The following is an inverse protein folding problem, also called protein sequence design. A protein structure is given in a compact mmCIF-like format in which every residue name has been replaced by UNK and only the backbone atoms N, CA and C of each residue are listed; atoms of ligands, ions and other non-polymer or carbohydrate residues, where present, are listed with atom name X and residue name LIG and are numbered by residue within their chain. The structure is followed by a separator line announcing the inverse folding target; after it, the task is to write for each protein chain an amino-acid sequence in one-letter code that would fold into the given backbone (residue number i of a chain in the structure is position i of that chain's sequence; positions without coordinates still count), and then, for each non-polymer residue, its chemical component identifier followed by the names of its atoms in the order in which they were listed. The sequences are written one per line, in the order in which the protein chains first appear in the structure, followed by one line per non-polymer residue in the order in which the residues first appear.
data_IF_533123506585
#
_entry.id   IF_533123506585
#
_cell.length_a   1.000
_cell.length_b   1.000
_cell.length_c   1.000
_cell.angle_alpha   90.00
_cell.angle_beta   90.00
_cell.angle_gamma   90.00
#
_symmetry.space_group_name_H-M   'P 1'
#
loop_
_entity.id
_entity.type
_entity.pdbx_description
1 polymer ?
#
# COMPACT_ATOMS: atom_id res chain seq x y z
N UNK A 1 21.88 20.38 2.58
CA UNK A 1 22.53 19.65 2.76
C UNK A 1 23.39 20.59 3.23
N UNK A 2 22.81 21.61 4.08
CA UNK A 2 23.61 22.99 5.02
C UNK A 2 23.66 22.84 6.21
N UNK A 3 23.37 21.91 7.39
CA UNK A 3 22.87 21.60 8.20
C UNK A 3 23.95 21.45 9.58
N UNK A 4 24.83 20.65 8.72
CA UNK A 4 25.98 20.01 9.40
C UNK A 4 27.32 20.73 10.11
N UNK A 5 27.19 22.09 9.41
CA UNK A 5 28.59 23.13 9.85
C UNK A 5 28.19 23.73 11.31
N UNK A 6 27.76 23.97 11.82
CA UNK A 6 27.37 24.56 13.40
C UNK A 6 27.18 23.87 14.63
N UNK A 7 27.60 22.30 14.48
CA UNK A 7 27.63 21.49 15.67
C UNK A 7 29.42 21.09 16.17
N UNK A 8 30.16 22.01 15.46
CA UNK A 8 31.69 21.78 15.83
C UNK A 8 32.41 22.78 16.16
N UNK A 9 31.74 24.18 16.65
CA UNK A 9 32.09 24.65 17.50
C UNK A 9 31.66 25.15 18.80
N UNK A 10 31.17 24.43 19.50
CA UNK A 10 30.61 24.50 20.72
C UNK A 10 31.58 22.95 21.58
N UNK A 11 32.31 22.48 20.92
CA UNK A 11 33.05 21.71 21.43
C UNK A 11 34.46 22.05 21.96
N UNK A 12 35.03 23.33 21.26
CA UNK A 12 36.52 23.70 22.05
C UNK A 12 36.10 24.10 22.93
N UNK A 13 35.25 24.84 23.60
CA UNK A 13 35.38 25.88 24.73
C UNK A 13 34.89 25.08 25.95
N UNK A 14 35.00 23.97 25.90
CA UNK A 14 35.25 22.59 27.24
C UNK A 14 36.19 22.57 27.52
N UNK A 15 37.43 21.95 26.98
CA UNK A 15 38.42 21.88 27.09
C UNK A 15 39.56 22.75 27.73
N UNK A 16 39.26 23.79 27.89
CA UNK A 16 40.33 24.75 28.31
C UNK A 16 39.86 25.02 30.24
N UNK A 17 38.90 24.74 30.64
CA UNK A 17 38.73 25.37 31.89
C UNK A 17 38.75 24.11 32.40
N UNK A 18 39.34 22.78 32.11
CA UNK A 18 39.68 21.66 32.84
C UNK A 18 41.02 21.21 33.41
N UNK A 19 42.17 22.25 33.25
CA UNK A 19 43.73 21.95 33.23
C UNK A 19 44.29 22.74 34.62
N UNK A 20 43.30 23.73 35.49
CA UNK A 20 43.85 24.39 36.29
C UNK A 20 43.31 24.03 37.89
N UNK A 21 43.40 22.94 37.83
CA UNK A 21 43.03 22.43 39.49
C UNK A 21 43.83 21.19 39.79
N UNK A 22 44.78 21.17 39.52
CA UNK A 22 45.29 19.77 40.33
C UNK A 22 47.06 20.05 40.96
N UNK A 23 47.18 20.77 42.06
CA UNK A 23 47.84 21.56 43.20
C UNK A 23 47.46 20.96 44.65
N UNK A 24 47.04 19.79 45.04
CA UNK A 24 47.05 19.52 46.49
C UNK A 24 46.96 17.86 46.49
N UNK A 25 47.11 17.80 48.03
CA UNK A 25 48.08 16.67 48.50
C UNK A 25 47.54 15.44 48.78
N UNK A 26 49.21 14.65 48.90
CA UNK A 26 49.20 13.21 48.93
C UNK A 26 48.05 12.16 49.38
N UNK A 27 47.44 11.70 48.80
CA UNK A 27 46.55 10.65 48.70
C UNK A 27 46.64 9.45 49.66
N UNK A 28 45.60 9.50 50.59
CA UNK A 28 46.24 7.94 51.60
C UNK A 28 46.23 6.59 50.67
N UNK A 29 46.86 5.97 51.09
CA UNK A 29 46.99 4.89 49.77
C UNK A 29 46.00 3.94 49.68
N UNK A 30 45.53 4.15 48.31
CA UNK A 30 44.45 3.07 48.35
C UNK A 30 44.41 1.52 48.53
N UNK A 31 43.14 1.71 49.34
CA UNK A 31 43.09 -0.31 49.54
C UNK A 31 43.46 -0.97 48.38
N UNK A 32 44.42 -2.05 49.04
CA UNK A 32 44.83 -3.13 47.45
C UNK A 32 42.97 -3.22 47.04
N UNK A 33 42.71 -3.75 46.01
CA UNK A 33 41.55 -3.98 44.99
C UNK A 33 42.10 -5.44 45.37
N UNK A 34 41.48 -6.41 46.07
CA UNK A 34 40.86 -7.80 46.11
C UNK A 34 41.10 -8.23 45.23
N UNK A 35 41.87 -9.69 44.86
CA UNK A 35 42.39 -10.47 43.75
C UNK A 35 41.15 -11.14 42.92
N UNK A 36 39.95 -11.07 43.78
CA UNK A 36 38.51 -11.60 43.52
C UNK A 36 38.33 -10.18 42.59
N UNK A 37 38.40 -9.04 42.93
CA UNK A 37 37.43 -7.97 42.10
C UNK A 37 37.82 -7.89 40.85
N UNK A 38 39.28 -7.89 40.79
CA UNK A 38 40.15 -7.90 39.38
C UNK A 38 39.74 -9.24 38.85
N UNK A 39 38.98 -10.21 39.12
CA UNK A 39 38.83 -11.37 38.39
C UNK A 39 37.23 -10.97 37.91
N UNK A 40 36.61 -10.45 38.72
CA UNK A 40 35.44 -10.34 38.54
C UNK A 40 35.25 -9.29 36.93
N UNK A 41 36.26 -8.22 37.40
CA UNK A 41 36.28 -7.19 36.53
C UNK A 41 36.07 -7.94 35.09
N UNK A 42 37.68 -8.39 34.71
CA UNK A 42 38.26 -9.26 33.93
C UNK A 42 36.90 -9.99 33.12
N UNK A 43 36.18 -10.85 34.10
CA UNK A 43 35.38 -12.02 33.14
C UNK A 43 34.12 -10.87 32.55
N UNK A 44 33.92 -9.42 33.73
CA UNK A 44 32.62 -8.78 33.16
C UNK A 44 33.07 -8.20 31.87
N UNK A 45 33.93 -7.81 31.34
CA UNK A 45 34.98 -7.09 30.51
C UNK A 45 34.79 -8.49 29.06
N UNK A 46 35.25 -9.16 29.56
CA UNK A 46 35.42 -10.63 28.30
C UNK A 46 33.55 -10.86 28.08
N UNK A 47 32.57 -10.53 28.71
CA UNK A 47 31.32 -11.09 28.15
C UNK A 47 31.01 -9.80 27.72
N UNK A 48 31.17 -8.47 27.89
CA UNK A 48 30.89 -7.48 27.39
C UNK A 48 31.50 -6.95 25.79
N UNK A 49 33.06 -7.58 25.66
CA UNK A 49 33.68 -7.59 24.23
C UNK A 49 32.80 -8.75 23.70
N UNK A 50 32.55 -9.92 24.17
CA UNK A 50 31.86 -10.72 23.44
C UNK A 50 30.20 -10.07 22.60
N UNK A 51 29.76 -9.69 23.74
CA UNK A 51 28.44 -8.95 23.30
C UNK A 51 28.49 -7.87 22.20
N UNK A 52 29.39 -7.05 22.32
CA UNK A 52 30.13 -6.39 21.19
C UNK A 52 30.03 -6.96 20.28
N UNK A 53 30.52 -7.69 19.67
CA UNK A 53 31.46 -8.83 18.82
C UNK A 53 30.42 -9.15 18.06
N UNK A 54 29.13 -9.74 18.88
CA UNK A 54 27.97 -10.03 18.68
C UNK A 54 26.94 -9.17 18.00
N UNK A 55 27.02 -8.57 18.54
CA UNK A 55 26.14 -7.12 17.91
C UNK A 55 26.45 -6.92 16.21
N UNK A 56 27.97 -6.28 16.56
CA UNK A 56 28.78 -5.91 15.35
C UNK A 56 28.50 -7.14 14.14
N UNK A 57 28.81 -8.29 14.71
CA UNK A 57 28.43 -9.31 13.65
C UNK A 57 26.89 -9.59 13.24
N UNK A 58 25.83 -8.88 14.15
CA UNK A 58 24.67 -9.02 13.68
C UNK A 58 24.30 -7.94 12.71
N UNK A 59 25.06 -6.76 12.97
CA UNK A 59 24.47 -5.35 12.36
C UNK A 59 25.09 -5.20 10.82
N UNK A 60 26.12 -6.15 10.53
CA UNK A 60 27.02 -6.21 9.46
C UNK A 60 26.02 -7.11 8.61
N UNK A 61 24.85 -7.89 8.90
CA UNK A 61 23.66 -8.93 8.05
C UNK A 61 22.86 -7.91 8.45
N UNK A 62 22.80 -7.90 6.53
CA UNK A 62 21.03 -7.25 6.53
C UNK A 62 19.69 -7.87 6.67
N UNK A 63 19.20 -7.96 7.37
CA UNK A 63 17.49 -8.49 6.80
C UNK A 63 17.51 -9.31 8.39
N UNK A 64 18.35 -9.15 8.90
CA UNK A 64 18.22 -10.06 10.48
C UNK A 64 17.73 -9.12 11.67
N UNK A 65 16.35 -9.61 12.07
CA UNK A 65 16.04 -8.76 13.13
C UNK A 65 16.73 -8.97 14.52
N UNK A 66 16.76 -8.64 15.19
CA UNK A 66 17.28 -8.57 16.64
C UNK A 66 16.27 -9.02 17.65
N UNK A 67 16.39 -10.69 17.62
CA UNK A 67 15.09 -11.27 18.51
C UNK A 67 14.94 -10.30 19.92
N UNK A 68 13.69 -10.25 20.53
CA UNK A 68 13.31 -9.63 22.08
C UNK A 68 13.96 -10.49 22.67
N UNK A 69 14.07 -12.07 22.61
CA UNK A 69 15.18 -12.52 23.98
C UNK A 69 16.40 -11.76 23.72
N UNK A 70 17.37 -11.77 23.07
CA UNK A 70 18.34 -11.15 22.53
C UNK A 70 18.70 -9.29 23.93
N UNK A 71 17.06 -8.78 23.67
CA UNK A 71 17.40 -7.33 24.21
C UNK A 71 16.99 -7.81 26.17
N UNK A 72 16.55 -8.95 26.18
CA UNK A 72 16.42 -8.92 27.64
C UNK A 72 17.81 -9.55 28.29
N UNK A 73 18.20 -10.64 27.23
CA UNK A 73 19.72 -11.00 27.61
C UNK A 73 20.65 -9.51 27.86
N UNK A 74 20.54 -8.85 27.30
CA UNK A 74 21.35 -7.18 27.65
C UNK A 74 20.55 -6.61 28.38
N UNK A 75 19.61 -6.34 28.39
CA UNK A 75 18.61 -5.99 29.97
C UNK A 75 19.54 -6.55 31.32
N UNK A 76 19.42 -7.58 31.63
CA UNK A 76 19.91 -9.09 32.28
C UNK A 76 21.33 -8.12 32.63
N UNK A 77 22.44 -8.15 31.66
CA UNK A 77 23.68 -7.76 31.79
C UNK A 77 24.24 -6.04 31.96
N UNK A 78 23.19 -5.67 31.33
CA UNK A 78 23.19 -4.41 32.08
C UNK A 78 23.34 -4.09 33.55
N UNK A 79 21.96 -4.68 34.30
CA UNK A 79 21.63 -4.52 35.18
C UNK A 79 22.49 -5.33 35.96
N UNK A 80 23.65 -6.49 35.67
CA UNK A 80 24.26 -7.23 36.55
C UNK A 80 25.52 -5.89 36.85
N UNK A 81 26.22 -5.47 35.56
CA UNK A 81 26.85 -4.38 35.73
C UNK A 81 27.03 -3.06 36.52
N UNK A 82 25.37 -2.80 36.17
CA UNK A 82 25.21 -1.48 37.03
C UNK A 82 24.96 -1.89 38.51
N UNK A 83 25.34 -2.94 38.85
CA UNK A 83 25.03 -3.61 40.33
C UNK A 83 26.32 -3.75 40.65
N UNK A 84 26.88 -3.62 39.67
CA UNK A 84 28.89 -3.41 40.14
C UNK A 84 29.30 -2.62 40.42
N UNK A 85 30.62 -2.31 41.19
CA UNK A 85 31.05 -1.22 40.84
C UNK A 85 31.76 -0.24 40.31
N UNK A 86 32.18 -1.01 38.84
CA UNK A 86 32.61 -1.04 37.89
C UNK A 86 32.03 0.30 36.72
N UNK A 87 31.98 1.50 36.84
CA UNK A 87 31.51 2.81 36.59
C UNK A 87 31.59 2.59 35.07
N UNK A 88 33.08 2.32 34.44
CA UNK A 88 33.63 2.21 32.87
C UNK A 88 33.18 1.36 32.28
N UNK A 89 32.28 0.33 32.80
CA UNK A 89 31.70 -1.24 32.14
C UNK A 89 30.08 -0.32 32.32
N UNK A 90 29.78 -0.07 33.35
CA UNK A 90 28.10 0.47 33.80
C UNK A 90 27.75 1.28 32.21
N UNK A 91 29.02 2.30 32.01
CA UNK A 91 28.89 2.82 30.77
C UNK A 91 28.21 2.21 29.17
N UNK A 92 29.20 1.85 29.27
CA UNK A 92 29.74 0.84 28.10
C UNK A 92 28.55 -0.52 28.04
N UNK A 93 27.74 -1.08 28.77
CA UNK A 93 26.65 -1.75 28.61
C UNK A 93 25.23 -0.75 28.35
N UNK A 94 25.50 0.25 29.21
CA UNK A 94 23.92 1.08 28.85
C UNK A 94 24.28 1.47 27.48
N UNK A 95 25.50 1.92 26.39
CA UNK A 95 25.54 1.87 25.42
C UNK A 95 24.68 0.72 24.28
N UNK A 96 25.34 -0.26 24.83
CA UNK A 96 25.18 -1.38 24.04
C UNK A 96 23.41 -1.33 24.19
N UNK A 97 23.17 -1.46 25.64
CA UNK A 97 21.12 -1.56 25.59
C UNK A 97 20.68 -0.27 24.81
N UNK A 98 21.17 1.21 24.62
CA UNK A 98 20.56 1.92 23.63
C UNK A 98 20.63 1.30 22.50
N UNK A 99 21.43 1.19 21.78
CA UNK A 99 21.65 0.83 20.68
C UNK A 99 20.76 -0.70 20.28
N UNK A 100 20.83 -1.61 20.77
CA UNK A 100 19.80 -2.78 20.48
C UNK A 100 18.22 -1.86 20.51
N UNK A 101 18.04 -1.71 21.84
CA UNK A 101 16.84 -0.70 22.00
C UNK A 101 16.26 0.01 20.88
N UNK A 102 17.23 0.72 20.15
CA UNK A 102 16.41 1.55 18.99
C UNK A 102 16.87 1.05 17.83
N UNK A 103 17.50 -0.08 17.80
CA UNK A 103 17.43 -0.77 16.64
C UNK A 103 16.19 -2.00 16.31
N UNK A 104 15.58 -2.47 17.33
CA UNK A 104 14.57 -3.34 17.83
C UNK A 104 13.04 -2.61 17.67
N UNK A 105 13.58 -0.75 18.05
CA UNK A 105 12.12 0.04 17.71
C UNK A 105 12.49 0.75 16.20
N UNK A 106 13.18 0.60 15.74
CA UNK A 106 13.40 0.99 13.95
C UNK A 106 13.16 -0.15 13.06
N UNK A 107 12.92 -1.55 13.50
CA UNK A 107 12.49 -2.48 13.13
C UNK A 107 10.85 -2.86 13.37
N UNK A 108 10.60 -2.53 14.63
CA UNK A 108 9.18 -2.41 14.60
C UNK A 108 8.46 -1.04 13.44
N UNK A 109 9.20 0.44 13.68
CA UNK A 109 8.51 0.77 12.36
C UNK A 109 8.49 0.74 11.02
N UNK A 110 9.93 0.22 10.67
CA UNK A 110 9.41 -0.47 9.56
C UNK A 110 8.85 -1.57 9.13
N UNK A 111 8.23 -2.43 10.35
CA UNK A 111 7.14 -3.48 10.14
C UNK A 111 5.68 -2.61 9.73
N UNK A 112 6.12 -2.21 10.82
CA UNK A 112 4.39 -1.23 10.65
C UNK A 112 4.14 -0.33 9.55
N UNK A 113 5.41 0.43 9.06
CA UNK A 113 5.08 1.09 7.32
C UNK A 113 4.79 0.37 6.47
N UNK A 114 5.49 -1.02 6.53
CA UNK A 114 5.69 -2.38 5.13
C UNK A 114 3.84 -2.98 5.56
N UNK A 115 3.29 -2.74 6.56
CA UNK A 115 2.17 -3.41 6.87
C UNK A 115 0.71 -2.52 6.66
N UNK A 116 1.61 -1.07 6.76
CA UNK A 116 0.47 0.09 6.36
C UNK A 116 0.46 -0.08 4.90
N UNK A 117 1.39 0.04 4.18
CA UNK A 117 1.93 0.02 2.56
C UNK A 117 1.08 -1.08 2.17
N UNK A 118 1.20 -2.27 2.63
CA UNK A 118 0.71 -3.20 1.91
C UNK A 118 -1.07 -3.27 1.97
N UNK A 119 -1.47 -2.42 3.44
CA UNK A 119 -3.12 -2.44 3.39
C UNK A 119 -2.99 -1.15 2.34
N UNK A 120 -3.00 -0.26 2.30
CA UNK A 120 -3.28 0.98 1.17
C UNK A 120 -3.09 0.18 -0.22
N UNK A 121 -1.98 -0.44 -0.19
CA UNK A 121 -2.45 -1.19 -1.64
C UNK A 121 -3.21 -2.14 -2.16
N UNK A 122 -3.27 -2.73 -1.21
CA UNK A 122 -4.87 -3.89 -1.44
C UNK A 122 -5.78 -3.15 -1.11
N UNK A 123 -6.08 -2.27 -0.51
CA UNK A 123 -7.61 -0.96 -0.83
C UNK A 123 -7.39 -0.58 -2.06
N UNK A 124 -6.49 -0.20 -2.42
CA UNK A 124 -6.48 0.55 -3.52
C UNK A 124 -6.35 -0.49 -5.22
N UNK A 125 -6.18 -1.38 -4.78
CA UNK A 125 -6.31 -2.58 -5.86
C UNK A 125 -7.73 -3.19 -5.76
N UNK A 126 -8.57 -3.48 -4.76
CA UNK A 126 -9.83 -3.24 -4.53
C UNK A 126 -10.43 -2.60 -5.09
N UNK A 127 -10.35 -0.56 -5.29
CA UNK A 127 -11.11 0.27 -5.03
C UNK A 127 -10.81 0.25 -7.01
N UNK A 128 -9.44 0.18 -7.55
CA UNK A 128 -9.16 -0.25 -9.45
C UNK A 128 -10.21 -1.20 -9.66
N UNK A 129 -10.44 -2.72 -9.09
CA UNK A 129 -11.18 -3.25 -9.42
C UNK A 129 -12.94 -2.94 -9.39
N UNK A 130 -13.41 -2.36 -8.48
CA UNK A 130 -14.55 -1.75 -8.18
C UNK A 130 -14.84 -0.70 -9.45
N UNK A 131 -14.18 0.24 -9.71
CA UNK A 131 -14.35 0.99 -11.06
C UNK A 131 -13.84 0.82 -12.07
N UNK A 132 -13.04 -0.39 -12.29
CA UNK A 132 -13.55 -1.08 -13.46
C UNK A 132 -14.39 -1.61 -13.83
N UNK A 133 -14.98 -2.37 -12.66
CA UNK A 133 -16.68 -2.64 -12.75
C UNK A 133 -17.55 -1.90 -13.41
N UNK A 134 -17.09 -0.62 -12.84
CA UNK A 134 -18.42 0.19 -13.12
C UNK A 134 -18.07 0.88 -14.38
N UNK A 135 -17.00 1.02 -15.03
CA UNK A 135 -16.91 1.60 -16.24
C UNK A 135 -17.47 0.89 -17.35
N UNK A 136 -17.09 -1.24 -17.09
CA UNK A 136 -17.36 -1.80 -17.64
C UNK A 136 -18.81 -1.66 -18.07
N UNK A 137 -19.69 -1.84 -16.70
CA UNK A 137 -21.12 -2.19 -16.79
C UNK A 137 -21.52 -0.91 -17.19
N UNK A 138 -20.76 0.63 -16.98
CA UNK A 138 -21.62 2.05 -18.02
C UNK A 138 -21.45 1.81 -19.45
N UNK A 139 -20.36 1.61 -19.46
CA UNK A 139 -20.03 1.10 -21.48
C UNK A 139 -21.13 0.17 -21.85
N UNK A 140 -21.69 -1.34 -21.39
CA UNK A 140 -22.37 -1.92 -21.60
C UNK A 140 -23.87 -1.85 -21.70
N UNK A 141 -24.16 -0.71 -21.08
CA UNK A 141 -25.49 0.15 -20.44
C UNK A 141 -25.96 0.60 -21.77
N UNK A 142 -24.21 1.53 -22.19
CA UNK A 142 -24.66 3.11 -22.96
C UNK A 142 -24.44 2.44 -24.63
N UNK A 143 -23.75 1.07 -24.80
CA UNK A 143 -23.56 0.57 -26.01
C UNK A 143 -24.84 -0.30 -26.68
N UNK A 144 -25.53 -0.74 -25.37
CA UNK A 144 -27.19 -1.66 -25.77
C UNK A 144 -28.05 -0.77 -25.83
N UNK A 145 -27.85 0.57 -25.04
CA UNK A 145 -29.37 1.11 -25.48
C UNK A 145 -28.78 2.35 -26.29
N UNK A 146 -28.12 2.43 -27.10
CA UNK A 146 -27.77 2.72 -28.25
C UNK A 146 -28.12 2.08 -29.65
N UNK A 147 -27.63 0.32 -29.70
CA UNK A 147 -28.00 -0.49 -29.96
C UNK A 147 -29.81 -0.78 -30.16
N UNK A 148 -30.76 -0.73 -29.21
CA UNK A 148 -31.93 -0.67 -29.03
C UNK A 148 -32.77 0.52 -29.64
N UNK A 149 -31.86 1.65 -29.26
CA UNK A 149 -32.74 3.06 -30.34
C UNK A 149 -32.92 3.22 -31.28
N UNK A 150 -31.07 2.34 -32.24
CA UNK A 150 -30.84 2.01 -33.44
C UNK A 150 -31.73 1.14 -33.78
N UNK A 151 -32.32 -0.02 -33.57
CA UNK A 151 -33.47 -1.30 -33.75
C UNK A 151 -34.61 -0.98 -33.78
N UNK A 152 -34.68 0.26 -32.92
CA UNK A 152 -36.11 0.60 -33.20
C UNK A 152 -36.42 2.03 -33.92
N UNK A 153 -35.80 2.33 -34.02
CA UNK A 153 -35.49 3.73 -35.32
C UNK A 153 -35.72 3.32 -36.53
N UNK A 154 -34.62 1.98 -37.11
CA UNK A 154 -34.74 0.96 -38.03
C UNK A 154 -36.19 0.36 -38.41
N UNK A 155 -36.60 0.20 -36.95
CA UNK A 155 -37.85 -0.76 -37.54
C UNK A 155 -39.29 0.30 -37.89
N UNK A 156 -39.05 1.14 -37.24
CA UNK A 156 -40.16 2.13 -37.55
C UNK A 156 -39.70 2.78 -38.96
N UNK A 157 -38.22 3.51 -39.28
CA UNK A 157 -38.58 3.37 -40.97
C UNK A 157 -38.59 2.74 -41.80
N UNK A 158 -38.47 1.47 -41.35
CA UNK A 158 -38.52 0.01 -42.08
C UNK A 158 -40.40 -0.06 -42.57
N UNK A 159 -41.18 -0.29 -41.54
CA UNK A 159 -42.94 0.59 -41.36
C UNK A 159 -43.10 1.26 -42.03
N UNK A 160 -42.40 2.40 -41.90
CA UNK A 160 -43.13 3.49 -42.07
C UNK A 160 -42.94 3.38 -43.85
N UNK A 161 -41.72 3.09 -44.69
CA UNK A 161 -41.39 2.82 -45.96
C UNK A 161 -42.22 1.97 -46.21
N UNK A 162 -42.74 0.42 -45.89
CA UNK A 162 -43.56 -0.73 -46.33
C UNK A 162 -44.94 0.14 -46.32
N UNK A 163 -45.49 0.45 -45.50
CA UNK A 163 -46.62 1.52 -45.50
C UNK A 163 -47.21 2.39 -46.78
N UNK A 164 -46.06 3.28 -46.99
CA UNK A 164 -45.58 4.00 -48.33
C UNK A 164 -46.27 3.28 -49.49
N UNK A 165 -45.24 2.44 -49.64
CA UNK A 165 -45.23 1.04 -50.89
C UNK A 165 -46.56 0.72 -50.98
N UNK A 166 -47.16 0.26 -49.60
CA UNK A 166 -48.59 -0.57 -49.64
C UNK A 166 -49.48 0.70 -50.17
N UNK A 167 -49.62 2.01 -50.14
CA UNK A 167 -50.20 2.93 -51.04
C UNK A 167 -50.31 2.98 -52.13
N UNK A 168 -48.92 3.32 -52.48
CA UNK A 168 -48.17 3.03 -54.14
C UNK A 168 -49.01 1.92 -54.57
N UNK A 169 -48.47 0.58 -53.98
CA UNK A 169 -49.47 -0.56 -54.88
C UNK A 169 -50.74 -0.24 -54.81
N UNK A 170 -52.01 -0.09 -53.71
CA UNK A 170 -53.21 0.17 -54.50
C UNK A 170 -53.51 1.38 -54.93
N UNK A 171 -52.61 2.09 -55.62
CA UNK A 171 -52.73 3.43 -56.45
C UNK A 171 -52.67 3.07 -57.65
N UNK A 172 -52.06 1.79 -57.82
CA UNK A 172 -51.34 1.80 -59.24
C UNK A 172 -52.13 0.64 -60.18
N UNK A 173 -52.34 1.20 -61.44
CA UNK A 173 -53.27 -0.01 -62.28
C UNK A 173 -52.09 -0.66 -62.90
N UNK A 174 -51.33 -0.86 -62.78
CA UNK A 174 -50.35 -1.68 -63.16
C UNK A 174 -49.95 -2.88 -62.83
N UNK A 175 -50.08 -4.07 -62.92
CA UNK A 175 -50.26 -5.76 -62.69
C UNK A 175 -48.66 -5.41 -61.94
N UNK A 176 -47.41 -4.96 -63.10
CA UNK A 176 -46.00 -5.22 -62.98
C UNK A 176 -45.77 -4.25 -61.77
N UNK A 177 -46.24 -3.22 -61.81
CA UNK A 177 -45.68 -2.35 -60.65
C UNK A 177 -46.49 -2.76 -59.17
N UNK A 178 -47.33 -3.39 -59.40
CA UNK A 178 -47.90 -3.54 -57.85
C UNK A 178 -47.36 -4.77 -57.29
N UNK A 179 -46.88 -5.87 -58.36
CA UNK A 179 -46.19 -7.20 -58.12
C UNK A 179 -44.49 -6.35 -57.61
N UNK A 180 -44.16 -5.64 -57.64
CA UNK A 180 -42.88 -4.46 -57.03
C UNK A 180 -43.01 -4.17 -56.02
N UNK A 181 -44.07 -3.48 -56.15
CA UNK A 181 -44.49 -2.22 -54.81
C UNK A 181 -44.40 -3.80 -53.53
N UNK A 182 -45.61 -4.56 -54.09
CA UNK A 182 -45.79 -5.49 -52.86
C UNK A 182 -44.77 -6.31 -52.51
N UNK A 183 -43.63 -7.09 -53.41
CA UNK A 183 -42.34 -7.54 -52.59
C UNK A 183 -41.63 -6.68 -52.06
N UNK A 184 -41.11 -5.47 -52.40
CA UNK A 184 -40.08 -4.54 -51.51
C UNK A 184 -41.10 -4.01 -49.97
N UNK A 185 -42.43 -4.34 -50.11
CA UNK A 185 -43.07 -4.23 -49.21
C UNK A 185 -43.41 -4.90 -47.82
N UNK A 186 -43.04 -6.55 -48.72
CA UNK A 186 -42.77 -7.63 -47.58
C UNK A 186 -41.44 -7.67 -47.36
N UNK A 187 -40.78 -7.19 -47.84
CA UNK A 187 -39.00 -7.29 -47.66
C UNK A 187 -38.93 -6.10 -46.48
N UNK A 188 -39.72 -5.04 -46.80
CA UNK A 188 -39.34 -3.74 -45.39
C UNK A 188 -40.40 -4.66 -44.34
N UNK A 189 -41.42 -5.10 -44.41
CA UNK A 189 -41.85 -5.53 -43.24
C UNK A 189 -41.16 -6.55 -42.76
N UNK A 190 -40.72 -7.47 -42.83
CA UNK A 190 -39.84 -8.38 -42.43
C UNK A 190 -38.75 -7.60 -41.58
N UNK A 191 -37.75 -6.94 -42.30
CA UNK A 191 -36.48 -6.20 -41.91
C UNK A 191 -37.17 -5.23 -40.81
N UNK A 192 -38.50 -4.43 -40.63
CA UNK A 192 -38.89 -3.92 -39.54
C UNK A 192 -39.01 -5.25 -38.47
N UNK A 193 -39.21 -6.53 -38.59
CA UNK A 193 -39.55 -7.10 -37.01
C UNK A 193 -37.82 -7.20 -36.43
N UNK A 194 -36.88 -7.70 -37.49
CA UNK A 194 -36.02 -7.95 -37.46
C UNK A 194 -35.19 -6.54 -36.64
N UNK A 195 -35.31 -5.54 -36.57
CA UNK A 195 -34.72 -3.89 -36.31
C UNK A 195 -35.41 -4.18 -35.18
N UNK A 196 -36.74 -4.33 -34.90
CA UNK A 196 -37.22 -4.19 -33.85
C UNK A 196 -36.92 -5.58 -32.62
N UNK A 197 -36.68 -6.55 -33.28
CA UNK A 197 -35.80 -7.51 -32.46
C UNK A 197 -34.27 -7.16 -31.28
N UNK A 198 -33.51 -6.55 -32.83
CA UNK A 198 -32.39 -6.07 -32.13
C UNK A 198 -32.63 -5.28 -31.11
N UNK A 199 -33.81 -4.08 -31.59
CA UNK A 199 -33.99 -3.23 -30.14
C UNK A 199 -34.44 -4.00 -28.65
N UNK A 200 -35.41 -4.93 -28.89
CA UNK A 200 -35.69 -5.18 -27.89
C UNK A 200 -34.51 -6.23 -26.83
N UNK A 201 -33.65 -6.97 -28.13
CA UNK A 201 -32.43 -7.34 -27.53
C UNK A 201 -31.84 -6.97 -26.50
N UNK A 202 -31.38 -5.16 -27.38
CA UNK A 202 -30.71 -4.13 -26.85
C UNK A 202 -31.57 -3.82 -25.23
N UNK A 203 -32.56 -3.36 -25.06
CA UNK A 203 -33.23 -3.34 -23.82
C UNK A 203 -32.68 -4.49 -22.61
N UNK A 204 -32.88 -5.58 -23.53
CA UNK A 204 -33.11 -6.77 -22.06
C UNK A 204 -30.94 -7.05 -21.64
N UNK A 205 -30.45 -6.39 -22.15
CA UNK A 205 -28.88 -6.25 -21.78
C UNK A 205 -28.66 -4.93 -20.97
N UNK A 206 -29.15 -4.06 -21.94
CA UNK A 206 -29.44 -2.51 -20.69
C UNK A 206 -29.73 -2.53 -19.59
N UNK A 207 -31.06 -2.88 -19.60
CA UNK A 207 -31.89 -2.81 -18.11
C UNK A 207 -31.15 -3.43 -16.54
N UNK A 208 -30.70 -4.83 -17.12
CA UNK A 208 -29.73 -5.73 -15.66
C UNK A 208 -28.02 -4.58 -15.58
N UNK A 209 -27.86 -3.89 -16.92
CA UNK A 209 -26.61 -3.26 -16.89
C UNK A 209 -27.05 -1.97 -16.20
N UNK A 210 -27.95 -1.35 -16.14
CA UNK A 210 -28.34 0.03 -15.13
C UNK A 210 -28.97 -0.44 -13.76
N UNK A 211 -29.10 -1.77 -13.64
CA UNK A 211 -29.27 -2.06 -12.19
C UNK A 211 -27.91 -2.35 -11.72
N UNK A 212 -27.16 -3.08 -12.14
CA UNK A 212 -25.46 -2.68 -11.62
C UNK A 212 -25.03 -1.67 -11.43
N UNK A 213 -25.23 -0.65 -11.98
CA UNK A 213 -24.85 0.91 -11.99
C UNK A 213 -25.61 1.25 -10.77
N UNK A 214 -26.95 0.98 -10.43
CA UNK A 214 -27.48 1.81 -9.41
C UNK A 214 -27.12 1.02 -7.94
N UNK A 215 -26.26 -0.10 -7.73
CA UNK A 215 -26.14 -0.93 -6.41
C UNK A 215 -24.31 0.16 -6.44
N UNK A 216 -24.43 1.19 -5.52
CA UNK A 216 -23.60 1.95 -4.69
C UNK A 216 -23.71 1.43 -3.63
N UNK A 217 -22.69 0.83 -2.84
CA UNK A 217 -22.56 0.78 -1.72
C UNK A 217 -22.80 1.43 -0.65
N UNK A 218 -23.46 1.84 -0.29
CA UNK A 218 -23.87 3.04 1.09
C UNK A 218 -22.73 2.65 2.12
N UNK A 219 -21.62 3.37 1.87
CA UNK A 219 -20.28 2.92 3.19
C UNK A 219 -20.99 3.51 4.68
N UNK A 220 -21.64 2.84 5.14
CA UNK A 220 -21.59 3.17 6.71
C UNK A 220 -20.46 3.04 7.35
#
# INVERSE_FOLDING_TARGET
MRAWLLGLLLASGVIAAAQQAQEAPAAPALPEVSATDKAAHALMQDTLVEAERWLLEFFVQPGTDVPSVVLKDFEKLDTAVQESYFRDLAQRSGMLLFVTREEVRLVQERRKAAETAQRLLRESLVDRRRERRRRTTATLFWTSLGTAIAGFAGSYGCWYLSDYLDQRYLATASPQQAALFKAWSDVLQSASYASAGIGAVGITIALPALAGMRSRPTSR
#
